data_IF_256810623740
#
_entry.id   IF_256810623740
#
_cell.length_a   1.000
_cell.length_b   1.000
_cell.length_c   1.000
_cell.angle_alpha   90.00
_cell.angle_beta   90.00
_cell.angle_gamma   90.00
#
_symmetry.space_group_name_H-M   'P 1'
#
loop_
_entity.id
_entity.type
_entity.pdbx_description
1 polymer ?
#
# COMPACT_ATOMS: atom_id res chain seq x y z
N UNK A 1 -3.91 5.64 -9.61
CA UNK A 1 -5.12 4.28 -9.38
C UNK A 1 -4.19 2.78 -9.41
N UNK A 2 -3.06 3.06 -10.23
CA UNK A 2 -1.95 1.78 -10.44
C UNK A 2 -1.74 1.22 -9.23
N UNK A 3 -1.14 1.68 -8.71
CA UNK A 3 -0.71 1.19 -7.15
C UNK A 3 -1.99 0.83 -6.60
N UNK A 4 -2.95 1.27 -6.22
CA UNK A 4 -3.95 1.01 -5.90
C UNK A 4 -4.18 -0.81 -6.59
N UNK A 5 -4.72 -1.14 -7.42
CA UNK A 5 -5.26 -1.74 -8.19
C UNK A 5 -3.96 -3.07 -8.17
N UNK A 6 -2.65 -2.48 -8.46
CA UNK A 6 -1.46 -3.35 -8.46
C UNK A 6 -1.40 -4.03 -7.20
N UNK A 7 -1.73 -3.40 -6.29
CA UNK A 7 -1.12 -3.92 -5.07
C UNK A 7 -2.48 -4.60 -3.97
N UNK A 8 -3.94 -4.13 -4.39
CA UNK A 8 -4.89 -5.06 -3.76
C UNK A 8 -5.37 -5.55 -4.92
N UNK A 9 -6.34 -5.54 -6.01
CA UNK A 9 -7.15 -6.26 -6.97
C UNK A 9 -6.42 -7.34 -7.75
N UNK A 10 -5.22 -7.00 -8.00
CA UNK A 10 -4.64 -8.11 -9.22
C UNK A 10 -3.87 -9.30 -8.39
N UNK A 11 -3.57 -8.83 -7.02
CA UNK A 11 -2.58 -10.32 -6.65
C UNK A 11 -3.62 -10.86 -6.25
N UNK A 12 -4.92 -11.00 -5.48
CA UNK A 12 -5.81 -11.51 -5.04
C UNK A 12 -6.28 -12.06 -6.11
N UNK A 13 -6.62 -11.35 -7.56
CA UNK A 13 -7.31 -12.13 -8.68
C UNK A 13 -6.45 -13.10 -9.27
N UNK A 14 -4.97 -12.78 -9.42
CA UNK A 14 -4.12 -13.84 -9.71
C UNK A 14 -4.26 -14.99 -9.24
N UNK A 15 -4.06 -14.67 -7.84
CA UNK A 15 -4.20 -16.35 -6.44
C UNK A 15 -5.92 -16.58 -6.87
N UNK A 16 -6.57 -16.32 -7.21
CA UNK A 16 -7.85 -17.09 -7.24
C UNK A 16 -7.89 -17.78 -8.40
N UNK A 17 -7.22 -17.30 -9.30
CA UNK A 17 -7.46 -17.82 -10.32
C UNK A 17 -6.44 -19.28 -10.46
N UNK A 18 -5.35 -19.03 -9.66
CA UNK A 18 -4.27 -20.33 -9.54
C UNK A 18 -5.17 -21.14 -8.58
N UNK A 19 -5.49 -20.55 -7.84
CA UNK A 19 -6.31 -22.16 -7.05
C UNK A 19 -7.23 -22.78 -7.49
N UNK A 20 -8.28 -21.68 -8.45
CA UNK A 20 -9.15 -22.07 -9.24
C UNK A 20 -8.95 -23.64 -10.28
N UNK A 21 -7.71 -22.80 -10.54
CA UNK A 21 -6.83 -23.94 -11.71
C UNK A 21 -6.24 -25.13 -10.87
N UNK A 22 -6.22 -24.95 -9.97
CA UNK A 22 -5.70 -26.34 -8.98
C UNK A 22 -6.56 -27.00 -8.50
N UNK A 23 -8.03 -26.64 -9.04
CA UNK A 23 -9.16 -27.76 -8.26
C UNK A 23 -9.62 -27.38 -6.56
N UNK A 24 -8.94 -26.23 -6.37
CA UNK A 24 -9.39 -25.77 -4.68
C UNK A 24 -10.53 -24.87 -4.81
N UNK A 25 -11.39 -25.29 -3.75
CA UNK A 25 -12.43 -24.38 -3.50
C UNK A 25 -12.58 -22.58 -3.07
N UNK A 26 -12.41 -21.72 -3.89
CA UNK A 26 -12.36 -20.49 -3.85
C UNK A 26 -13.08 -19.46 -2.66
N UNK A 27 -12.38 -18.45 -2.19
CA UNK A 27 -13.02 -17.57 -1.28
C UNK A 27 -13.98 -16.94 -1.94
N UNK A 28 -15.42 -17.04 -1.42
CA UNK A 28 -16.46 -16.26 -1.90
C UNK A 28 -16.08 -14.57 -1.55
N UNK A 29 -16.15 -14.20 -3.21
CA UNK A 29 -16.19 -12.54 -2.33
C UNK A 29 -17.36 -12.37 -2.29
N UNK A 30 -17.86 -11.79 -0.05
CA UNK A 30 -19.04 -11.38 0.01
C UNK A 30 -18.80 -9.98 -0.26
N UNK A 31 -19.69 -9.62 -1.14
CA UNK A 31 -19.67 -8.35 -1.78
C UNK A 31 -19.59 -6.80 -0.17
N UNK A 32 -18.79 -6.03 -0.37
CA UNK A 32 -19.25 -5.26 0.57
C UNK A 32 -20.48 -4.43 0.33
N UNK A 33 -21.63 -4.30 1.77
CA UNK A 33 -23.20 -3.59 1.79
C UNK A 33 -22.83 -2.42 0.86
N UNK A 34 -23.46 -2.14 -0.09
CA UNK A 34 -23.84 -0.82 -0.67
C UNK A 34 -24.49 0.10 0.47
N UNK A 35 -24.15 0.30 1.53
CA UNK A 35 -24.89 0.86 2.51
C UNK A 35 -24.45 2.15 2.87
N UNK A 36 -24.76 2.65 1.64
CA UNK A 36 -24.21 4.47 1.90
C UNK A 36 -24.66 5.40 3.42
N UNK A 37 -23.92 5.23 4.06
CA UNK A 37 -24.46 6.16 5.14
C UNK A 37 -23.59 7.49 4.80
N UNK A 38 -24.10 8.57 5.16
CA UNK A 38 -24.40 9.70 4.53
C UNK A 38 -22.92 10.58 4.76
N UNK A 39 -22.15 10.40 5.89
CA UNK A 39 -20.67 10.46 5.96
C UNK A 39 -19.53 9.57 5.25
N UNK A 40 -20.29 8.78 4.58
CA UNK A 40 -19.61 7.28 3.37
C UNK A 40 -19.82 9.18 2.35
N UNK A 41 -20.82 9.07 1.90
CA UNK A 41 -21.32 9.79 0.80
C UNK A 41 -20.66 11.28 0.42
N UNK A 42 -20.69 11.67 1.95
CA UNK A 42 -19.83 12.93 1.73
C UNK A 42 -18.31 13.09 1.23
N UNK A 43 -17.50 11.83 2.29
CA UNK A 43 -16.46 11.35 1.84
C UNK A 43 -16.09 11.37 0.05
N UNK A 44 -16.81 10.51 -0.31
CA UNK A 44 -16.73 9.90 -1.60
C UNK A 44 -16.93 11.25 -2.29
N UNK A 45 -17.96 12.23 -2.05
CA UNK A 45 -18.11 13.43 -2.99
C UNK A 45 -16.97 14.06 -2.81
N UNK A 46 -16.17 14.44 -1.92
CA UNK A 46 -14.94 15.24 -2.06
C UNK A 46 -13.69 14.13 -2.28
N UNK A 47 -14.10 13.46 -2.93
CA UNK A 47 -12.92 12.82 -3.47
C UNK A 47 -11.61 11.70 -2.58
N UNK A 48 -12.24 12.09 -1.67
CA UNK A 48 -11.56 11.23 -0.56
C UNK A 48 -11.56 9.60 -0.14
N UNK A 49 -10.86 8.79 -0.18
CA UNK A 49 -10.58 7.32 0.23
C UNK A 49 -10.69 6.47 1.18
N UNK A 50 -11.97 5.83 1.62
CA UNK A 50 -12.32 5.47 2.59
C UNK A 50 -11.23 4.06 2.50
N UNK A 51 -10.75 4.00 4.23
CA UNK A 51 -9.92 2.69 4.19
C UNK A 51 -10.66 2.60 6.03
N UNK A 52 -11.34 2.69 6.24
CA UNK A 52 -12.43 2.32 7.61
C UNK A 52 -12.68 0.71 7.60
N UNK A 53 -12.54 0.17 6.53
CA UNK A 53 -12.73 -0.99 6.47
C UNK A 53 -11.46 -2.44 7.00
N UNK A 54 -11.67 -2.61 7.80
CA UNK A 54 -10.38 -3.73 7.98
C UNK A 54 -10.46 -4.81 7.07
N UNK A 55 -9.85 -4.75 5.97
CA UNK A 55 -9.67 -5.32 4.87
C UNK A 55 -8.09 -6.18 4.45
N UNK A 56 -7.78 -7.45 4.37
CA UNK A 56 -6.12 -7.60 4.06
C UNK A 56 -6.39 -7.01 2.30
N UNK A 57 -6.99 -6.62 1.65
CA UNK A 57 -6.70 -5.83 0.73
C UNK A 57 -6.33 -4.29 0.88
N UNK A 58 -6.86 -3.80 1.93
CA UNK A 58 -6.52 -2.39 1.76
C UNK A 58 -5.12 -2.66 2.71
N UNK A 59 -4.85 -3.34 3.59
CA UNK A 59 -3.70 -3.38 3.99
C UNK A 59 -2.14 -3.13 3.73
N UNK A 60 -2.37 -4.06 2.08
CA UNK A 60 -1.43 -4.25 1.33
C UNK A 60 -0.88 -2.69 0.78
N UNK A 61 -1.64 -1.87 0.57
CA UNK A 61 -1.55 -0.18 -0.18
C UNK A 61 -0.48 0.10 0.82
N UNK A 62 -0.98 0.50 2.11
CA UNK A 62 0.04 1.28 2.88
C UNK A 62 1.38 0.43 3.00
N UNK A 63 1.62 -0.64 3.28
CA UNK A 63 2.68 -1.44 3.34
C UNK A 63 3.60 -1.27 2.05
N UNK A 64 2.95 -0.97 0.95
CA UNK A 64 3.67 -0.76 -0.21
C UNK A 64 4.57 0.56 -0.19
N UNK A 65 3.25 1.61 0.14
CA UNK A 65 3.82 2.86 0.54
C UNK A 65 4.96 2.81 1.51
N UNK A 66 4.91 3.02 2.59
CA UNK A 66 5.67 2.81 3.64
C UNK A 66 7.09 2.20 3.69
N UNK A 67 6.83 1.04 3.37
CA UNK A 67 8.24 0.20 2.12
C UNK A 67 9.45 1.07 1.14
N UNK A 68 8.56 1.68 0.33
CA UNK A 68 8.77 2.58 -0.75
C UNK A 68 9.37 3.80 -0.04
N UNK A 69 8.66 4.65 0.39
CA UNK A 69 9.73 5.61 1.55
C UNK A 69 10.72 5.15 2.54
N UNK A 70 10.59 4.11 3.38
CA UNK A 70 11.63 3.36 3.88
C UNK A 70 12.94 3.19 2.83
N UNK A 71 12.90 2.76 1.90
CA UNK A 71 13.66 2.40 0.36
C UNK A 71 14.48 3.56 0.10
N UNK A 72 13.66 4.28 -0.07
CA UNK A 72 14.00 5.91 -0.72
C UNK A 72 14.89 6.78 0.27
N UNK A 73 14.55 6.90 1.77
CA UNK A 73 15.38 7.17 2.87
C UNK A 73 16.63 6.67 2.72
N UNK A 74 16.60 5.52 3.06
CA UNK A 74 17.71 4.33 2.71
C UNK A 74 18.74 4.68 1.82
N UNK A 75 18.30 4.81 0.52
CA UNK A 75 18.85 4.84 -0.65
C UNK A 75 19.43 6.57 -1.08
N UNK A 76 18.38 7.45 -0.74
CA UNK A 76 19.35 8.93 -0.25
C UNK A 76 20.37 8.82 0.51
N UNK A 77 20.62 8.37 1.89
CA UNK A 77 21.98 8.15 2.70
C UNK A 77 22.64 7.27 2.24
N UNK A 78 22.82 6.23 1.50
CA UNK A 78 23.18 5.44 0.62
C UNK A 78 24.36 6.33 -0.11
N UNK A 79 23.67 7.04 -0.87
CA UNK A 79 24.20 7.52 -1.87
C UNK A 79 24.90 8.49 -1.34
N UNK A 80 24.69 9.58 -0.72
CA UNK A 80 25.55 10.67 0.34
C UNK A 80 26.77 10.03 0.84
N UNK A 81 26.88 8.78 1.83
CA UNK A 81 28.22 7.75 2.16
C UNK A 81 28.70 7.38 0.96
N UNK A 82 28.68 7.01 -0.11
CA UNK A 82 29.10 6.15 -0.89
C UNK A 82 29.52 6.66 -2.44
N UNK A 83 28.67 7.60 -2.32
CA UNK A 83 29.00 8.76 -3.84
C UNK A 83 28.31 7.84 -5.11
N UNK A 84 27.61 6.55 -5.01
CA UNK A 84 27.15 5.86 -5.77
C UNK A 84 25.60 6.53 -6.14
N UNK A 85 25.58 7.14 -7.10
CA UNK A 85 24.36 7.80 -7.40
C UNK A 85 23.56 7.14 -8.67
N UNK A 86 25.23 6.98 -9.81
CA UNK A 86 24.88 6.33 -11.09
C UNK A 86 23.71 5.16 -10.30
N UNK A 87 24.59 4.12 -9.75
CA UNK A 87 24.24 2.95 -9.41
C UNK A 87 22.75 2.63 -8.78
N UNK A 88 22.27 3.83 -8.07
CA UNK A 88 21.10 3.47 -7.19
C UNK A 88 19.72 4.00 -8.25
N UNK A 89 20.38 4.94 -9.11
CA UNK A 89 19.50 6.43 -9.93
C UNK A 89 18.07 5.44 -10.22
N UNK A 90 18.47 4.29 -10.56
CA UNK A 90 16.79 3.82 -10.98
C UNK A 90 16.08 3.50 -9.87
N UNK A 91 16.56 2.64 -9.06
CA UNK A 91 15.79 2.57 -8.13
C UNK A 91 15.50 4.18 -6.98
N UNK A 92 16.11 4.73 -7.06
CA UNK A 92 15.56 6.12 -6.35
C UNK A 92 14.46 6.54 -6.96
N UNK A 93 14.71 7.19 -7.89
CA UNK A 93 13.68 7.02 -9.64
C UNK A 93 12.32 6.60 -9.13
N UNK A 94 12.36 4.89 -9.32
CA UNK A 94 11.26 4.44 -8.71
C UNK A 94 10.49 4.34 -7.69
N UNK A 95 11.43 4.28 -6.69
CA UNK A 95 11.01 4.80 -5.15
C UNK A 95 10.19 6.33 -4.98
N UNK A 96 10.70 6.69 -5.37
CA UNK A 96 10.30 8.00 -5.33
C UNK A 96 8.90 8.38 -5.99
N UNK A 97 8.66 7.87 -7.51
CA UNK A 97 7.63 7.73 -8.39
C UNK A 97 6.74 7.23 -7.58
N UNK A 98 6.89 6.11 -6.45
CA UNK A 98 6.18 5.00 -5.94
C UNK A 98 5.52 6.20 -4.32
N UNK A 99 6.32 6.80 -3.77
CA UNK A 99 6.46 7.82 -2.97
C UNK A 99 5.21 8.75 -3.20
N UNK A 100 5.87 10.01 -4.44
CA UNK A 100 4.98 10.69 -4.39
C UNK A 100 3.33 10.23 -4.99
N UNK A 101 3.10 9.43 -5.99
CA UNK A 101 1.88 8.21 -6.08
C UNK A 101 0.85 7.90 -4.98
N UNK A 102 1.76 7.80 -3.86
CA UNK A 102 1.06 7.09 -2.58
C UNK A 102 0.96 8.69 -1.40
N UNK A 103 0.59 9.56 -2.02
CA UNK A 103 0.24 10.73 -1.06
C UNK A 103 -0.83 10.67 -0.26
N UNK A 104 -2.16 10.58 -0.87
CA UNK A 104 -3.48 10.57 -0.62
C UNK A 104 -3.61 8.99 0.14
N UNK A 105 -2.46 8.22 0.46
CA UNK A 105 -2.53 7.17 1.61
C UNK A 105 -1.49 7.02 2.56
N UNK A 106 -0.51 8.35 2.72
CA UNK A 106 0.43 8.93 3.74
C UNK A 106 -0.68 10.14 4.54
N UNK A 107 -1.74 10.46 4.18
CA UNK A 107 -2.80 11.54 4.36
C UNK A 107 -4.02 10.51 4.77
N UNK A 108 -3.95 9.56 4.56
CA UNK A 108 -5.21 8.55 5.50
C UNK A 108 -4.59 8.07 6.27
N UNK A 109 -2.91 7.74 6.39
CA UNK A 109 -2.68 7.10 7.77
C UNK A 109 -2.02 8.29 8.69
N UNK A 110 -1.96 8.99 8.39
CA UNK A 110 -0.91 10.52 9.37
C UNK A 110 -1.60 11.39 9.73
N UNK A 111 -2.57 11.86 8.68
CA UNK A 111 -3.38 13.32 9.07
C UNK A 111 -4.73 13.44 9.36
N UNK A 112 -5.30 12.11 8.79
CA UNK A 112 -7.02 11.91 9.42
C UNK A 112 -6.89 10.93 10.53
N UNK A 113 -8.39 12.11 10.99
CA UNK A 113 -8.98 11.13 12.37
C UNK A 113 -10.62 10.82 12.24
N UNK A 114 -11.34 10.89 10.80
CA UNK A 114 -11.93 10.30 10.44
C UNK A 114 -12.35 9.04 10.29
N UNK A 115 -13.71 8.33 10.57
CA UNK A 115 -13.97 6.56 10.10
C UNK A 115 -13.04 6.30 9.07
N UNK A 116 -13.08 7.00 8.03
CA UNK A 116 -12.44 6.40 6.92
C UNK A 116 -10.47 6.43 6.79
N UNK A 117 -10.16 6.66 8.06
CA UNK A 117 -8.67 6.70 8.18
C UNK A 117 -8.08 5.26 7.92
N UNK A 118 -7.26 5.48 7.95
CA UNK A 118 -6.43 4.14 7.37
C UNK A 118 -5.66 3.31 8.81
N UNK A 119 -6.07 1.92 9.04
CA UNK A 119 -4.93 1.35 10.19
C UNK A 119 -3.86 1.00 10.21
N UNK A 120 -3.64 1.86 11.33
CA UNK A 120 -2.25 2.60 11.62
C UNK A 120 -1.20 0.61 11.77
N UNK A 121 -1.60 -0.28 12.34
CA UNK A 121 -1.47 -1.64 12.24
C UNK A 121 -0.20 -1.90 11.07
N UNK A 122 -0.92 -1.21 9.73
CA UNK A 122 0.45 -1.96 8.93
C UNK A 122 1.86 -1.14 8.81
N UNK A 123 2.13 -0.16 9.61
CA UNK A 123 3.24 0.44 9.76
C UNK A 123 4.24 -0.76 10.78
N UNK A 124 3.76 -1.13 11.48
CA UNK A 124 4.13 -2.45 12.53
C UNK A 124 4.30 -3.51 11.66
N UNK A 125 3.57 -3.96 10.69
CA UNK A 125 4.16 -5.12 9.57
C UNK A 125 4.90 -4.71 8.41
N UNK A 126 5.02 -3.04 7.86
CA UNK A 126 5.83 -3.10 7.02
C UNK A 126 7.63 -2.82 7.78
N UNK A 127 7.43 -2.81 9.19
CA UNK A 127 9.08 -2.15 9.46
C UNK A 127 9.75 -3.89 9.27
N UNK A 128 8.78 -5.05 9.84
CA UNK A 128 8.71 -6.08 9.95
C UNK A 128 9.49 -6.41 8.71
N UNK A 129 9.00 -6.27 7.85
CA UNK A 129 8.77 -6.66 6.19
C UNK A 129 10.09 -6.16 5.69
N UNK A 130 10.27 -4.40 6.18
CA UNK A 130 11.17 -3.95 5.65
C UNK A 130 13.26 -4.24 5.71
N UNK A 131 12.80 -4.77 7.64
CA UNK A 131 13.80 -5.41 8.41
C UNK A 131 14.26 -6.79 7.65
N UNK A 132 13.37 -7.34 7.16
CA UNK A 132 14.01 -8.55 6.60
C UNK A 132 14.46 -8.39 5.56
N UNK A 133 13.52 -7.94 4.35
CA UNK A 133 14.56 -7.20 3.17
C UNK A 133 15.95 -6.89 3.25
N UNK A 134 16.06 -5.73 4.28
CA UNK A 134 17.62 -5.00 4.61
C UNK A 134 18.37 -5.88 4.93
N UNK A 135 17.62 -6.90 5.85
CA UNK A 135 19.03 -7.62 6.76
C UNK A 135 19.33 -9.27 5.31
N UNK A 136 18.91 -9.42 3.77
CA UNK A 136 19.00 -10.25 3.71
C UNK A 136 20.37 -9.57 2.59
N UNK A 137 20.89 -8.08 2.19
CA UNK A 137 22.44 -7.88 1.97
C UNK A 137 23.41 -6.99 2.92
#
# INVERSE_FOLDING_TARGET
MWLVFGCSSYPFAVADWVLKSLGMSTTEFNVASKVLIDDLRKRYQAGLFEFGVESPLFLTIPIAAVVNWLALVTGIIQVFKTGRFEELFAQLFIAGFAVINSWPIYEAMVLRSDKGKMPVKAIGVSLVIYSLFSSAF
#
